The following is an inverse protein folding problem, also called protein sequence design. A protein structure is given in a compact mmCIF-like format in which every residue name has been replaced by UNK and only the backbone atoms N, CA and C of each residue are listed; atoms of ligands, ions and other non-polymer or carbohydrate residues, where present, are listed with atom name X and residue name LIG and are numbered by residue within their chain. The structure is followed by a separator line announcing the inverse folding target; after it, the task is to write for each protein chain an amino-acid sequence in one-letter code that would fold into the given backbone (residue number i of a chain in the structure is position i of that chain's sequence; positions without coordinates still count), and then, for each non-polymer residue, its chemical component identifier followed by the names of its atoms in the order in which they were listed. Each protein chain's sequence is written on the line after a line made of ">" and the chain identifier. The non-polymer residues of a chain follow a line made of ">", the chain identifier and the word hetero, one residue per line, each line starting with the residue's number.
data_IF_065520073442
#
_entry.id   IF_065520073442
#
_cell.length_a   1.000
_cell.length_b   1.000
_cell.length_c   1.000
_cell.angle_alpha   90.00
_cell.angle_beta   90.00
_cell.angle_gamma   90.00
#
_symmetry.space_group_name_H-M   'P 1'
#
loop_
_entity.id
_entity.type
_entity.pdbx_description
1 polymer ?
#
# COMPACT_ATOMS: atom_id res chain seq x y z
N UNK A 1 7.94 40.70 -15.71
CA UNK A 1 7.81 39.27 -15.91
C UNK A 1 7.18 38.84 -14.66
N UNK A 2 6.34 38.32 -15.46
CA UNK A 2 5.39 37.74 -13.82
C UNK A 2 5.63 36.52 -13.71
N UNK A 3 5.55 36.04 -12.49
CA UNK A 3 5.98 34.56 -12.08
C UNK A 3 4.86 34.03 -12.29
N UNK A 4 4.87 32.58 -13.14
CA UNK A 4 3.88 31.56 -13.38
C UNK A 4 4.11 30.91 -12.25
N UNK A 5 2.51 31.42 -11.51
CA UNK A 5 1.85 30.26 -10.11
C UNK A 5 1.74 29.33 -11.28
N UNK A 6 2.06 28.20 -10.95
CA UNK A 6 0.96 26.90 -11.17
C UNK A 6 0.27 26.28 -10.06
N UNK A 7 -0.76 26.47 -10.15
CA UNK A 7 -1.78 26.06 -9.04
C UNK A 7 -1.34 24.66 -8.72
N UNK A 8 -1.14 24.30 -7.83
CA UNK A 8 -0.87 22.77 -7.16
C UNK A 8 -1.92 22.54 -5.87
N UNK A 9 -2.71 21.34 -6.75
CA UNK A 9 -3.35 20.62 -5.78
C UNK A 9 -2.64 19.60 -4.45
N UNK A 10 -2.84 19.88 -3.47
CA UNK A 10 -2.47 18.86 -2.27
C UNK A 10 -3.46 18.03 -1.38
N UNK A 11 -3.33 17.01 -1.53
CA UNK A 11 -4.31 16.31 -0.79
C UNK A 11 -3.64 15.69 0.63
N UNK A 12 -3.67 15.21 1.44
CA UNK A 12 -3.32 14.91 2.54
C UNK A 12 -4.50 13.98 3.09
N UNK A 13 -3.62 12.92 3.25
CA UNK A 13 -4.38 11.57 3.76
C UNK A 13 -5.88 10.68 2.71
N UNK A 14 -4.91 10.38 1.73
CA UNK A 14 -5.51 10.04 0.33
C UNK A 14 -6.57 8.39 1.45
N UNK A 15 -7.97 9.21 0.92
CA UNK A 15 -8.76 8.04 1.17
C UNK A 15 -9.44 7.12 -0.17
N UNK A 16 -10.01 5.92 0.13
CA UNK A 16 -10.74 5.51 -1.76
C UNK A 16 -11.91 6.45 -1.67
N UNK A 17 -12.75 7.19 -1.29
CA UNK A 17 -13.37 8.11 -1.62
C UNK A 17 -12.91 9.63 -2.40
N UNK A 18 -11.27 9.35 -2.29
CA UNK A 18 -10.67 10.80 -2.92
C UNK A 18 -10.03 10.09 -4.44
N UNK A 19 -10.89 8.57 -4.35
CA UNK A 19 -9.98 8.38 -5.96
C UNK A 19 -11.09 9.06 -7.06
N UNK A 20 -10.80 10.30 -7.62
CA UNK A 20 -11.92 11.06 -8.84
C UNK A 20 -10.46 11.70 -10.19
N UNK A 21 -11.53 12.19 -10.42
CA UNK A 21 -11.56 12.91 -12.22
C UNK A 21 -11.25 14.43 -10.73
N UNK A 22 -9.90 14.89 -11.36
CA UNK A 22 -9.59 16.13 -11.15
C UNK A 22 -9.66 17.36 -11.84
N UNK A 23 -9.80 18.39 -12.25
CA UNK A 23 -9.05 19.30 -13.45
C UNK A 23 -8.96 20.89 -12.36
N UNK A 24 -7.93 21.01 -13.27
CA UNK A 24 -7.67 22.79 -12.56
C UNK A 24 -8.24 23.43 -13.43
N UNK A 25 -9.34 24.40 -12.55
CA UNK A 25 -10.52 25.67 -13.11
C UNK A 25 -9.37 26.60 -13.28
N UNK A 26 -9.05 27.25 -14.30
CA UNK A 26 -8.52 28.53 -14.43
C UNK A 26 -9.04 30.24 -14.14
N UNK A 27 -10.20 29.26 -15.39
CA UNK A 27 -11.88 30.39 -15.44
C UNK A 27 -12.98 29.80 -15.06
N UNK A 28 -13.78 30.71 -14.32
CA UNK A 28 -15.17 29.96 -13.89
C UNK A 28 -16.39 30.06 -15.35
N UNK A 29 -15.77 30.39 -16.49
CA UNK A 29 -16.99 30.59 -17.40
C UNK A 29 -17.03 29.65 -18.19
N UNK A 30 -15.89 28.45 -18.00
CA UNK A 30 -16.31 27.59 -18.89
C UNK A 30 -15.80 26.15 -18.77
N UNK A 31 -16.95 25.48 -17.60
CA UNK A 31 -16.83 24.39 -17.14
C UNK A 31 -16.76 23.19 -18.13
N UNK A 32 -16.66 23.14 -19.13
CA UNK A 32 -16.78 21.93 -19.86
C UNK A 32 -14.96 21.96 -20.79
N UNK A 33 -14.16 23.11 -20.59
CA UNK A 33 -12.70 22.93 -20.70
C UNK A 33 -12.22 22.46 -19.88
N UNK A 34 -12.67 22.56 -18.66
CA UNK A 34 -12.04 21.83 -17.49
C UNK A 34 -11.70 20.18 -17.73
N UNK A 35 -13.06 19.80 -18.29
CA UNK A 35 -13.13 18.40 -17.84
C UNK A 35 -12.47 17.67 -19.18
N UNK A 36 -11.98 18.82 -20.08
CA UNK A 36 -10.95 17.85 -21.31
C UNK A 36 -9.70 17.70 -21.07
N UNK A 37 -9.31 18.59 -19.75
CA UNK A 37 -7.72 18.37 -19.45
C UNK A 37 -7.43 17.80 -17.96
N UNK A 38 -9.02 16.67 -17.60
CA UNK A 38 -8.43 15.85 -15.94
C UNK A 38 -7.81 15.29 -15.82
N UNK A 39 -7.41 15.00 -14.65
CA UNK A 39 -6.57 14.20 -14.62
C UNK A 39 -7.34 13.16 -13.83
N UNK A 40 -7.40 12.02 -13.86
CA UNK A 40 -7.83 10.81 -12.90
C UNK A 40 -7.10 10.66 -11.90
N UNK A 41 -6.99 10.76 -10.54
CA UNK A 41 -6.41 9.99 -9.71
C UNK A 41 -7.06 8.94 -9.52
N UNK A 42 -6.07 7.64 -9.41
CA UNK A 42 -6.53 6.47 -8.65
C UNK A 42 -5.83 6.06 -7.14
N UNK A 43 -6.71 5.48 -6.41
CA UNK A 43 -6.34 5.41 -5.16
C UNK A 43 -5.94 3.41 -5.21
N UNK A 44 -4.87 3.32 -4.91
CA UNK A 44 -4.35 2.17 -4.78
C UNK A 44 -3.60 1.80 -3.32
N UNK A 45 -3.76 0.47 -3.23
CA UNK A 45 -3.13 0.33 -1.59
C UNK A 45 -2.11 -0.98 -2.03
N UNK A 46 -1.22 -0.88 -0.72
CA UNK A 46 -0.26 -2.27 -0.77
C UNK A 46 -0.06 -2.96 0.71
N UNK A 47 -1.00 -4.08 1.16
CA UNK A 47 -0.83 -4.14 2.17
C UNK A 47 -0.63 -5.72 2.72
N UNK A 48 -0.29 -6.43 3.54
CA UNK A 48 0.45 -7.44 3.75
C UNK A 48 -1.18 -8.77 4.63
N UNK A 49 -1.04 -9.19 3.83
CA UNK A 49 -2.45 -10.00 4.59
C UNK A 49 -1.70 -11.27 5.19
N UNK A 50 -2.39 -11.92 6.63
CA UNK A 50 -1.87 -13.26 7.81
C UNK A 50 -3.23 -13.92 6.99
N UNK A 51 -2.45 -15.05 6.62
CA UNK A 51 -3.21 -16.34 6.31
C UNK A 51 -2.88 -17.26 7.19
N UNK A 52 -3.40 -17.49 8.40
CA UNK A 52 -3.11 -18.79 9.22
C UNK A 52 -3.15 -20.24 8.51
N UNK A 53 -2.16 -20.96 9.11
CA UNK A 53 -2.36 -22.39 8.54
C UNK A 53 -3.01 -23.29 9.65
N UNK A 54 -4.01 -24.35 8.95
CA UNK A 54 -4.67 -25.05 9.94
C UNK A 54 -3.66 -26.00 10.97
N UNK A 55 -2.41 -25.79 11.00
CA UNK A 55 -1.48 -26.38 12.26
C UNK A 55 -1.77 -25.23 13.48
N UNK A 56 -2.04 -24.36 13.28
CA UNK A 56 -1.73 -23.37 14.17
C UNK A 56 -0.71 -22.68 14.40
N UNK A 57 0.71 -23.16 13.97
CA UNK A 57 1.85 -22.95 13.79
C UNK A 57 1.95 -21.85 12.83
N UNK A 58 1.79 -22.21 11.81
CA UNK A 58 2.61 -21.68 10.62
C UNK A 58 1.38 -20.13 9.82
N UNK A 59 2.01 -19.29 9.65
CA UNK A 59 1.66 -18.25 8.46
C UNK A 59 1.81 -18.02 7.77
N UNK A 60 0.74 -17.53 6.85
CA UNK A 60 1.02 -17.33 5.37
C UNK A 60 1.46 -15.98 5.19
N UNK A 61 2.04 -15.15 5.03
CA UNK A 61 1.96 -13.96 4.34
C UNK A 61 2.26 -13.55 2.80
N UNK A 62 1.15 -12.86 2.71
CA UNK A 62 0.83 -12.30 1.28
C UNK A 62 0.62 -10.78 0.66
N UNK A 63 2.17 -10.44 0.16
CA UNK A 63 1.98 -8.88 -0.25
C UNK A 63 1.10 -8.45 -1.53
N UNK A 64 -0.16 -7.97 -0.87
CA UNK A 64 -1.33 -7.76 -1.80
C UNK A 64 -1.47 -6.58 -2.19
N UNK A 65 -0.94 -6.15 -3.71
CA UNK A 65 -1.40 -5.09 -4.29
C UNK A 65 -2.46 -4.81 -5.20
N UNK A 66 -3.04 -3.38 -4.75
CA UNK A 66 -3.95 -2.95 -6.55
C UNK A 66 -2.68 -2.18 -7.10
N UNK A 67 -1.96 -1.69 -6.93
CA UNK A 67 -1.07 -0.85 -7.69
C UNK A 67 -1.04 -0.99 -9.05
N UNK A 68 -1.45 -0.04 -10.20
CA UNK A 68 -1.27 -0.71 -11.45
C UNK A 68 0.48 -0.60 -11.70
N UNK A 69 0.63 -1.67 -11.44
CA UNK A 69 2.65 -1.69 -11.94
C UNK A 69 2.97 -1.71 -13.22
N UNK A 70 3.96 -1.10 -13.50
CA UNK A 70 4.25 -0.83 -14.82
C UNK A 70 5.07 -2.33 -15.32
N UNK A 71 5.88 -2.69 -14.62
CA UNK A 71 6.54 -4.18 -14.88
C UNK A 71 5.23 -5.40 -14.40
N UNK A 72 5.35 -6.37 -15.35
CA UNK A 72 4.17 -8.06 -14.62
C UNK A 72 4.95 -9.08 -15.27
N UNK A 73 5.07 -9.68 -14.78
CA UNK A 73 5.14 -9.98 -13.21
C UNK A 73 6.07 -9.25 -12.48
N UNK A 74 5.45 -8.63 -11.00
CA UNK A 74 6.42 -7.79 -10.05
C UNK A 74 7.15 -8.53 -9.58
N UNK A 75 8.42 -7.76 -9.02
CA UNK A 75 8.96 -8.11 -7.85
C UNK A 75 9.10 -8.02 -6.90
N UNK A 76 8.60 -8.68 -6.02
CA UNK A 76 8.27 -8.44 -4.41
C UNK A 76 9.67 -8.41 -3.23
N UNK A 77 9.30 -7.53 -2.94
CA UNK A 77 10.94 -7.28 -1.73
C UNK A 77 9.87 -7.23 -0.49
N UNK A 78 10.23 -8.35 0.09
CA UNK A 78 9.98 -8.99 1.94
C UNK A 78 11.07 -8.00 3.10
N UNK A 79 10.41 -7.42 3.71
CA UNK A 79 11.32 -7.09 4.81
C UNK A 79 10.60 -7.87 6.47
N UNK A 80 12.05 -8.25 7.08
CA UNK A 80 11.40 -8.60 8.42
C UNK A 80 12.05 -7.52 9.56
N UNK A 81 11.44 -7.40 10.78
CA UNK A 81 11.95 -6.53 11.67
C UNK A 81 12.78 -5.10 10.92
N UNK A 82 12.05 -4.54 9.89
CA UNK A 82 12.27 -3.38 9.16
C UNK A 82 13.76 -3.71 8.46
N UNK A 83 14.61 -5.07 8.06
CA UNK A 83 15.76 -5.23 7.57
C UNK A 83 15.31 -6.18 6.16
N UNK A 84 16.10 -6.00 5.13
CA UNK A 84 16.20 -6.85 3.65
C UNK A 84 16.11 -8.10 4.26
N UNK A 85 14.89 -9.04 4.07
CA UNK A 85 14.72 -10.95 3.99
C UNK A 85 15.13 -11.50 2.74
N UNK A 86 14.10 -10.88 1.35
CA UNK A 86 14.52 -11.30 0.24
C UNK A 86 13.61 -10.74 -0.14
N UNK A 87 13.80 -10.99 -1.90
CA UNK A 87 13.12 -10.94 -2.93
C UNK A 87 12.75 -11.95 -3.92
N UNK A 88 11.85 -12.09 -4.47
CA UNK A 88 10.81 -12.91 -5.20
C UNK A 88 9.91 -11.78 -6.08
N UNK A 89 9.73 -12.92 -7.19
CA UNK A 89 8.45 -12.99 -8.06
C UNK A 89 7.20 -13.47 -7.28
N UNK A 90 7.46 -14.08 -6.62
CA UNK A 90 5.85 -14.74 -5.78
C UNK A 90 5.60 -13.39 -4.36
N UNK A 91 4.42 -13.06 -4.47
CA UNK A 91 4.16 -12.35 -3.67
C UNK A 91 3.83 -13.06 -2.01
N UNK A 92 4.23 -14.61 -1.92
CA UNK A 92 3.78 -14.90 -0.94
C UNK A 92 5.34 -15.59 0.13
N UNK A 93 4.80 -15.19 1.39
CA UNK A 93 6.13 -15.68 2.56
C UNK A 93 5.68 -16.61 3.19
N UNK A 94 5.94 -17.69 3.90
CA UNK A 94 5.61 -18.76 4.51
C UNK A 94 6.72 -18.26 5.88
N UNK A 95 6.29 -18.45 6.85
CA UNK A 95 6.72 -18.39 8.76
C UNK A 95 6.33 -19.23 9.08
N UNK A 96 6.88 -19.58 10.39
CA UNK A 96 6.73 -20.59 11.76
C UNK A 96 6.73 -19.56 13.17
N UNK A 97 5.61 -19.60 13.36
CA UNK A 97 5.43 -18.66 13.69
C UNK A 97 6.04 -19.17 15.44
N UNK A 98 7.02 -19.06 16.07
CA UNK A 98 7.45 -19.57 16.91
C UNK A 98 9.18 -19.12 17.98
N UNK A 99 8.22 -17.72 17.74
CA UNK A 99 9.07 -16.77 18.91
C UNK A 99 8.73 -16.25 19.82
N UNK A 100 9.02 -16.12 21.03
CA UNK A 100 8.43 -15.29 22.18
C UNK A 100 8.35 -13.64 22.22
N UNK A 101 9.08 -13.38 21.25
CA UNK A 101 9.19 -11.61 20.78
C UNK A 101 8.23 -11.49 19.34
N UNK A 102 7.65 -10.47 19.44
CA UNK A 102 6.55 -10.15 18.13
C UNK A 102 7.29 -9.79 16.71
N UNK A 103 7.50 -10.19 16.11
CA UNK A 103 8.11 -10.30 14.55
C UNK A 103 7.43 -9.43 13.53
N UNK A 104 7.69 -7.90 13.09
CA UNK A 104 7.07 -7.26 12.13
C UNK A 104 7.39 -7.59 10.87
N UNK A 105 6.52 -7.67 9.67
CA UNK A 105 6.49 -7.86 8.09
C UNK A 105 6.09 -6.53 7.53
N UNK A 106 6.88 -6.15 6.70
CA UNK A 106 6.34 -5.41 5.46
C UNK A 106 6.81 -5.98 4.01
N UNK A 107 5.90 -5.43 2.81
CA UNK A 107 6.59 -5.68 1.60
C UNK A 107 6.63 -4.64 0.75
N UNK A 108 7.81 -4.67 0.02
CA UNK A 108 7.72 -3.23 -1.33
C UNK A 108 7.50 -3.84 -2.61
N UNK A 109 7.40 -3.22 -3.48
CA UNK A 109 7.44 -3.55 -4.66
C UNK A 109 8.98 -3.05 -5.48
N UNK A 110 9.48 -3.77 -5.90
CA UNK A 110 11.05 -3.11 -6.64
C UNK A 110 10.72 -2.62 -7.77
N UNK A 111 11.56 -1.19 -7.24
CA UNK A 111 11.13 0.27 -8.64
C UNK A 111 9.83 1.12 -8.11
N UNK A 112 9.69 0.71 -6.35
CA UNK A 112 8.35 1.14 -5.94
C UNK A 112 8.66 1.28 -4.11
N UNK A 113 10.49 1.31 -3.68
CA UNK A 113 10.73 0.51 -2.44
C UNK A 113 9.93 1.80 -1.16
N UNK A 114 10.18 3.14 -2.05
CA UNK A 114 9.33 3.63 -0.88
C UNK A 114 7.78 3.79 -0.80
N UNK A 115 7.17 3.44 -2.00
CA UNK A 115 5.58 2.46 -1.53
C UNK A 115 6.10 1.47 -0.57
N UNK A 116 6.69 1.10 0.65
CA UNK A 116 6.42 0.15 1.39
C UNK A 116 5.13 0.19 1.83
N UNK A 117 4.67 -0.93 2.16
CA UNK A 117 3.36 -1.88 3.15
C UNK A 117 3.70 -1.34 4.03
N UNK A 118 2.48 -1.18 4.69
CA UNK A 118 2.50 -0.83 6.61
C UNK A 118 3.28 -2.20 6.79
N UNK A 119 3.43 -1.99 8.55
CA UNK A 119 4.22 -2.98 8.82
C UNK A 119 2.79 -3.94 9.47
N UNK A 120 2.61 -5.62 9.88
CA UNK A 120 1.74 -6.36 10.05
C UNK A 120 2.87 -7.22 11.31
N UNK A 121 2.79 -7.16 12.83
CA UNK A 121 2.85 -7.63 13.45
C UNK A 121 2.39 -8.68 13.78
N UNK A 122 3.07 -9.99 13.86
CA UNK A 122 2.24 -11.43 14.32
C UNK A 122 3.44 -11.80 15.59
N UNK A 123 2.47 -11.75 16.72
CA UNK A 123 2.82 -12.81 17.69
C UNK A 123 2.35 -13.47 18.32
N UNK A 124 2.97 -14.57 18.97
CA UNK A 124 2.67 -15.68 19.60
C UNK A 124 1.87 -15.62 20.90
N UNK A 125 0.79 -16.07 21.06
CA UNK A 125 0.13 -15.82 22.13
C UNK A 125 -0.08 -17.07 22.93
N UNK A 126 0.15 -18.33 22.04
CA UNK A 126 0.42 -19.86 22.28
C UNK A 126 0.78 -20.34 21.76
N UNK A 127 0.96 -21.77 22.17
CA UNK A 127 1.88 -22.97 20.85
C UNK A 127 0.25 -22.88 19.52
N UNK A 128 -0.78 -22.17 19.43
CA UNK A 128 -1.85 -22.67 18.25
C UNK A 128 -2.39 -21.23 18.33
N UNK A 129 -2.22 -20.30 19.35
CA UNK A 129 -2.87 -19.19 18.88
C UNK A 129 -1.75 -18.11 18.65
N UNK A 130 -1.81 -16.73 17.35
CA UNK A 130 -1.19 -15.79 17.35
C UNK A 130 -2.62 -13.78 17.52
N UNK A 131 -1.65 -13.46 17.70
CA UNK A 131 -2.11 -11.73 17.23
C UNK A 131 -1.53 -11.19 15.94
N UNK A 132 -2.45 -10.44 15.57
CA UNK A 132 -1.86 -9.99 14.78
C UNK A 132 -2.34 -8.57 14.59
N UNK A 133 -1.57 -7.49 15.09
CA UNK A 133 -1.47 -5.95 14.50
C UNK A 133 -1.31 -5.59 13.40
N UNK A 134 -1.90 -4.44 13.10
CA UNK A 134 -1.80 -3.81 11.76
C UNK A 134 -1.33 -2.18 12.02
N UNK A 135 -0.10 -2.16 11.50
CA UNK A 135 -0.14 -0.51 11.45
C UNK A 135 -0.58 0.13 10.46
N UNK A 136 -0.44 1.32 10.95
CA UNK A 136 -1.17 2.36 10.02
C UNK A 136 -0.59 2.61 8.41
N UNK A 137 -1.61 2.87 7.77
CA UNK A 137 -1.02 2.22 6.18
C UNK A 137 -0.37 3.60 5.17
N UNK A 138 -0.53 3.56 3.84
CA UNK A 138 -0.11 4.04 2.84
C UNK A 138 -0.94 3.08 1.72
N UNK A 139 -1.51 4.44 1.20
CA UNK A 139 -2.11 4.28 -0.19
C UNK A 139 -0.94 4.62 -1.61
N UNK A 140 -0.61 4.02 -2.58
CA UNK A 140 -0.47 4.05 -3.96
C UNK A 140 -1.04 5.32 -4.70
N UNK A 141 -0.93 6.19 -5.22
CA UNK A 141 -1.69 7.03 -6.21
C UNK A 141 -0.43 7.09 -7.15
N UNK A 142 -1.52 7.13 -8.39
CA UNK A 142 -1.01 7.75 -10.01
C UNK A 142 -1.56 8.26 -10.31
N UNK A 143 -1.10 9.21 -11.29
CA UNK A 143 -1.93 10.26 -12.51
C UNK A 143 -1.74 9.24 -13.75
N UNK A 144 -3.17 9.56 -14.47
CA UNK A 144 -3.16 9.20 -16.19
C UNK A 144 -3.48 10.31 -16.59
N UNK A 145 -2.61 10.91 -17.48
CA UNK A 145 -3.08 11.98 -18.51
C UNK A 145 -3.29 11.68 -19.53
N UNK A 146 -4.31 12.57 -20.92
CA UNK A 146 -4.76 11.58 -21.85
C UNK A 146 -3.63 11.68 -23.03
N UNK A 147 -2.46 12.05 -22.90
CA UNK A 147 -1.68 12.03 -24.07
C UNK A 147 -0.12 11.59 -23.13
N UNK A 148 0.78 10.91 -23.78
CA UNK A 148 2.25 10.37 -23.21
C UNK A 148 3.31 10.68 -22.99
N UNK A 149 2.79 10.99 -21.42
CA UNK A 149 4.13 11.11 -20.66
C UNK A 149 4.08 11.00 -18.99
N UNK A 150 4.86 9.98 -18.62
CA UNK A 150 4.49 9.27 -17.63
C UNK A 150 5.49 10.09 -16.06
N UNK A 151 4.80 11.38 -15.63
CA UNK A 151 5.44 11.73 -14.45
C UNK A 151 4.58 11.77 -13.10
N UNK A 152 5.53 11.31 -12.08
CA UNK A 152 5.20 11.42 -10.79
C UNK A 152 4.31 10.50 -9.83
N UNK A 153 5.19 10.17 -8.85
CA UNK A 153 4.33 9.60 -7.57
C UNK A 153 4.32 10.19 -6.48
N UNK A 154 3.26 10.33 -5.88
CA UNK A 154 3.21 11.18 -4.19
C UNK A 154 3.05 9.65 -3.47
N UNK A 155 3.99 9.71 -2.14
CA UNK A 155 3.85 8.70 -1.23
C UNK A 155 2.53 9.33 0.25
N UNK A 156 1.79 8.76 0.33
CA UNK A 156 0.99 9.30 1.32
C UNK A 156 0.48 8.25 2.12
N UNK A 157 0.08 8.77 3.82
CA UNK A 157 -0.19 7.38 4.70
C UNK A 157 -1.40 7.55 5.23
N UNK A 158 -2.29 6.43 5.83
CA UNK A 158 -3.25 5.99 6.04
C UNK A 158 -3.47 5.98 7.74
N UNK A 159 -3.93 6.51 9.00
CA UNK A 159 -3.98 6.00 9.96
C UNK A 159 -5.25 5.02 10.66
N UNK A 160 -4.83 4.04 11.30
CA UNK A 160 -5.88 3.12 11.66
C UNK A 160 -5.00 1.82 12.30
N UNK A 161 -4.95 1.86 13.25
CA UNK A 161 -4.23 0.34 13.88
C UNK A 161 -5.66 -0.91 14.44
N UNK A 162 -5.08 -2.13 13.20
CA UNK A 162 -6.22 -3.11 13.57
C UNK A 162 -6.12 -4.03 14.10
N UNK A 163 -6.42 -4.84 15.23
CA UNK A 163 -5.66 -6.18 15.71
C UNK A 163 -6.88 -7.00 15.76
N UNK A 164 -6.52 -8.18 15.35
CA UNK A 164 -7.33 -9.38 14.98
C UNK A 164 -6.42 -10.54 15.54
N UNK A 165 -7.04 -11.59 16.15
CA UNK A 165 -6.95 -12.49 17.09
C UNK A 165 -6.86 -13.96 15.94
N UNK A 166 -6.47 -14.91 15.78
CA UNK A 166 -6.15 -16.23 14.94
C UNK A 166 -6.42 -17.59 16.50
N UNK A 167 -7.18 -17.86 16.80
CA UNK A 167 -6.90 -18.80 17.93
C UNK A 167 -8.12 -20.56 17.37
N UNK A 168 -7.58 -21.82 18.17
CA UNK A 168 -8.75 -22.38 17.88
C UNK A 168 -9.87 -23.10 18.68
N UNK A 169 -11.20 -23.25 17.71
CA UNK A 169 -12.18 -23.15 18.66
C UNK A 169 -12.43 -23.90 19.76
N UNK A 170 -12.65 -24.02 20.45
CA UNK A 170 -12.93 -24.36 21.86
C UNK A 170 -14.03 -24.90 22.14
#
# INVERSE_FOLDING_TARGET
>A
MSEESHPTLSINYLIESDANNYCCRENADDPLRCWSRSIKLHVADLQVKVIPATDGQTVTLMCSTSCPLTENPAVYIWYKNREFLYQDWSPWYQQLVSSEEAVTYSCAIKGYEDLRAPQVSVDSVTATCFSVTYAEGRLCSYQQTSEDEPRGWILIQIQGETRAFSCPLL
#
